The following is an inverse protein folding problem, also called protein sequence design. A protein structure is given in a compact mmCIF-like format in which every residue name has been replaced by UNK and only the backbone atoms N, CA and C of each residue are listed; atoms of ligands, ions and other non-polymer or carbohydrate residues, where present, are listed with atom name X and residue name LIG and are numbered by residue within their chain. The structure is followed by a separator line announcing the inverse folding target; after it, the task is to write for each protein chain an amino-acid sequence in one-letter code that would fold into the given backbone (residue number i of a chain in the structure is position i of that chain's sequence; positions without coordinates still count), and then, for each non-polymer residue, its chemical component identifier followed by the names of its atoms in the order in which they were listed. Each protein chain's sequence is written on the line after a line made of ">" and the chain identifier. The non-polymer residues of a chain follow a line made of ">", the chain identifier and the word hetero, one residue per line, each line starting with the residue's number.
data_IF_174874100595
#
_entry.id   IF_174874100595
#
_cell.length_a   1.000
_cell.length_b   1.000
_cell.length_c   1.000
_cell.angle_alpha   90.00
_cell.angle_beta   90.00
_cell.angle_gamma   90.00
#
_symmetry.space_group_name_H-M   'P 1'
#
loop_
_entity.id
_entity.type
_entity.pdbx_description
1 polymer ?
#
# COMPACT_ATOMS: atom_id res chain seq x y z
N UNK A 1 24.19 -5.57 74.20
CA UNK A 1 22.91 -5.39 74.67
C UNK A 1 22.13 -4.68 73.68
N UNK A 2 21.33 -5.24 72.89
CA UNK A 2 20.55 -3.93 71.91
C UNK A 2 19.63 -4.00 72.85
N UNK A 3 19.09 -2.36 73.13
CA UNK A 3 18.13 -1.63 74.07
C UNK A 3 16.60 -2.19 73.03
N UNK A 4 15.73 -2.62 74.13
CA UNK A 4 14.35 -2.59 73.21
C UNK A 4 13.60 -2.17 72.57
N UNK A 5 13.35 -2.20 71.39
CA UNK A 5 13.16 -1.61 69.95
C UNK A 5 11.47 -0.48 71.19
N UNK A 6 11.56 0.70 70.65
CA UNK A 6 10.41 1.59 71.11
C UNK A 6 9.30 1.26 70.63
N UNK A 7 8.04 0.87 71.02
CA UNK A 7 6.54 0.64 71.19
C UNK A 7 6.06 1.64 69.74
N UNK A 8 6.59 2.79 69.61
CA UNK A 8 6.33 3.73 68.30
C UNK A 8 6.90 2.61 67.00
N UNK A 9 8.58 1.87 67.64
CA UNK A 9 9.34 1.43 66.09
C UNK A 9 8.19 0.12 65.94
N UNK A 10 8.19 -0.32 66.87
CA UNK A 10 7.12 -1.56 66.72
C UNK A 10 5.70 -1.64 65.77
N UNK A 11 5.28 -0.33 66.06
CA UNK A 11 4.08 0.03 65.02
C UNK A 11 4.54 0.42 64.06
N UNK A 12 5.71 1.22 63.31
CA UNK A 12 5.95 1.51 62.50
C UNK A 12 6.40 0.34 61.03
N UNK A 13 7.35 -0.53 62.17
CA UNK A 13 7.74 -1.62 61.15
C UNK A 13 6.36 -2.24 60.99
N UNK A 14 5.34 -2.52 61.73
CA UNK A 14 4.13 -3.40 61.37
C UNK A 14 3.25 -2.40 60.12
N UNK A 15 3.62 -1.29 59.79
CA UNK A 15 3.11 -0.55 59.09
C UNK A 15 3.58 -1.29 57.79
N UNK A 16 4.95 -0.66 58.02
CA UNK A 16 5.87 -0.64 56.87
C UNK A 16 6.03 -2.30 56.36
N UNK A 17 5.62 -3.56 56.66
CA UNK A 17 5.62 -4.64 56.77
C UNK A 17 4.17 -4.90 55.81
N UNK A 18 3.04 -4.26 56.31
CA UNK A 18 2.12 -4.44 55.50
C UNK A 18 1.71 -4.49 54.06
N UNK A 19 2.55 -3.92 53.09
CA UNK A 19 2.99 -4.20 52.23
C UNK A 19 3.96 -4.88 51.47
N UNK A 20 3.45 -5.79 50.77
CA UNK A 20 4.30 -6.84 50.43
C UNK A 20 4.97 -6.36 48.91
N UNK A 21 6.03 -5.68 49.17
CA UNK A 21 6.96 -4.95 48.11
C UNK A 21 7.59 -6.13 46.83
N UNK A 22 7.55 -7.91 47.23
CA UNK A 22 7.57 -8.50 45.87
C UNK A 22 6.23 -7.95 45.13
N UNK A 23 4.91 -8.13 45.98
CA UNK A 23 4.13 -7.89 44.90
C UNK A 23 3.93 -6.45 43.82
N UNK A 24 4.60 -5.92 44.94
CA UNK A 24 4.80 -4.84 44.25
C UNK A 24 5.71 -4.35 43.34
N UNK A 25 6.65 -5.59 43.22
CA UNK A 25 7.33 -5.23 41.47
C UNK A 25 7.14 -5.60 40.93
N UNK A 26 6.32 -7.06 41.00
CA UNK A 26 5.88 -8.08 39.98
C UNK A 26 4.44 -7.09 39.17
N UNK A 27 4.44 -6.03 39.98
CA UNK A 27 3.05 -5.41 39.35
C UNK A 27 3.79 -4.50 38.26
N UNK A 28 4.38 -4.14 38.83
CA UNK A 28 5.27 -3.05 38.41
C UNK A 28 6.38 -3.70 37.24
N UNK A 29 6.99 -4.68 37.10
CA UNK A 29 7.24 -5.59 36.08
C UNK A 29 6.76 -6.10 34.45
N UNK A 30 5.05 -6.30 35.41
CA UNK A 30 4.02 -6.35 34.39
C UNK A 30 3.41 -5.56 33.53
N UNK A 31 3.46 -4.36 34.39
CA UNK A 31 3.15 -2.76 33.46
C UNK A 31 3.64 -2.45 33.03
N UNK A 32 5.60 -3.07 33.08
CA UNK A 32 5.91 -2.39 32.32
C UNK A 32 6.50 -3.13 30.89
N UNK A 33 5.97 -4.41 30.97
CA UNK A 33 5.80 -5.74 29.57
C UNK A 33 4.87 -5.16 28.84
N UNK A 34 3.73 -4.56 29.33
CA UNK A 34 2.78 -4.79 28.99
C UNK A 34 2.91 -3.30 28.12
N UNK A 35 3.64 -1.82 28.53
CA UNK A 35 3.65 -1.03 28.11
C UNK A 35 4.79 -1.33 27.05
N UNK A 36 5.88 -2.14 26.71
CA UNK A 36 6.75 -1.92 25.67
C UNK A 36 6.03 -2.94 24.56
N UNK A 37 4.82 -3.96 25.06
CA UNK A 37 4.27 -4.67 24.07
C UNK A 37 3.40 -3.62 23.21
N UNK A 38 2.74 -2.46 24.12
CA UNK A 38 2.02 -1.84 23.29
C UNK A 38 2.74 -0.48 22.56
N UNK A 39 3.85 0.00 22.46
CA UNK A 39 4.85 0.60 22.01
C UNK A 39 4.96 -0.50 20.61
N UNK A 40 5.51 -1.54 20.83
CA UNK A 40 5.65 -2.55 19.96
C UNK A 40 4.40 -2.72 18.55
N UNK A 41 3.49 -2.88 19.26
CA UNK A 41 2.22 -3.30 18.86
C UNK A 41 1.74 -1.83 17.80
N UNK A 42 1.62 -1.01 18.30
CA UNK A 42 1.58 1.18 17.89
C UNK A 42 2.22 1.17 17.05
N UNK A 43 3.95 0.57 17.02
CA UNK A 43 4.96 0.76 15.58
C UNK A 43 4.43 -0.14 14.33
N UNK A 44 4.61 -1.18 14.55
CA UNK A 44 4.01 -1.92 13.90
C UNK A 44 2.57 -1.86 13.13
N UNK A 45 1.73 -1.08 13.56
CA UNK A 45 0.48 -0.85 13.21
C UNK A 45 0.15 0.62 12.32
N UNK A 46 1.65 1.94 12.71
CA UNK A 46 1.46 2.49 12.18
C UNK A 46 2.07 2.59 10.53
N UNK A 47 3.33 1.59 11.09
CA UNK A 47 4.40 1.21 9.59
C UNK A 47 3.29 0.41 8.51
N UNK A 48 2.20 -0.49 9.11
CA UNK A 48 1.55 -1.28 7.79
C UNK A 48 0.18 -0.30 7.61
N UNK A 49 0.15 0.74 7.83
CA UNK A 49 -1.22 1.87 7.95
C UNK A 49 -0.23 2.63 6.80
N UNK A 50 1.07 3.14 6.90
CA UNK A 50 1.52 3.76 6.61
C UNK A 50 2.07 3.36 4.56
N UNK A 51 2.28 2.27 4.56
CA UNK A 51 3.02 1.26 3.99
C UNK A 51 1.51 0.88 2.97
N UNK A 52 0.31 0.22 3.82
CA UNK A 52 -0.56 0.12 3.26
C UNK A 52 -1.27 1.37 2.15
N UNK A 53 -1.34 2.48 2.91
CA UNK A 53 -1.37 3.58 2.17
C UNK A 53 -0.76 4.34 0.90
N UNK A 54 0.30 4.02 0.91
CA UNK A 54 1.35 4.25 -0.29
C UNK A 54 0.79 3.15 -1.14
N UNK A 55 1.07 1.99 -1.21
CA UNK A 55 0.72 1.02 -1.65
C UNK A 55 -1.32 1.26 -2.83
N UNK A 56 -1.76 1.48 -1.88
CA UNK A 56 -3.26 2.24 -2.35
C UNK A 56 -3.07 3.35 -3.27
N UNK A 57 -2.43 4.61 -2.68
CA UNK A 57 -2.19 5.35 -3.39
C UNK A 57 -1.84 5.47 -5.19
N UNK A 58 -0.53 4.46 -4.59
CA UNK A 58 0.24 4.33 -6.33
C UNK A 58 -1.05 3.41 -7.00
N UNK A 59 -1.87 2.20 -6.46
CA UNK A 59 -2.87 1.89 -7.48
C UNK A 59 -4.04 2.38 -7.88
N UNK A 60 -4.43 3.31 -7.05
CA UNK A 60 -5.27 4.76 -7.43
C UNK A 60 -5.11 5.32 -9.03
N UNK A 61 -3.83 5.98 -8.74
CA UNK A 61 -3.19 6.68 -9.49
C UNK A 61 -3.15 6.04 -10.67
N UNK A 62 -2.56 4.64 -11.02
CA UNK A 62 -2.66 3.62 -12.27
C UNK A 62 -3.63 3.60 -12.96
N UNK A 63 -5.03 3.62 -11.77
CA UNK A 63 -5.91 2.87 -12.27
C UNK A 63 -6.72 4.01 -12.83
N UNK A 64 -6.66 5.64 -12.01
CA UNK A 64 -7.07 6.67 -12.49
C UNK A 64 -6.36 7.08 -14.04
N UNK A 65 -4.99 6.95 -14.13
CA UNK A 65 -4.69 6.92 -15.55
C UNK A 65 -5.02 5.91 -16.46
N UNK A 66 -5.40 4.67 -16.40
CA UNK A 66 -5.69 3.40 -17.20
C UNK A 66 -7.37 3.90 -17.23
N UNK A 67 -8.05 4.43 -16.40
CA UNK A 67 -9.64 4.90 -17.31
C UNK A 67 -9.59 5.97 -17.79
N UNK A 68 -8.67 7.45 -17.54
CA UNK A 68 -8.52 8.45 -18.36
C UNK A 68 -8.27 8.14 -19.55
N UNK A 69 -6.69 7.14 -19.58
CA UNK A 69 -6.54 6.71 -21.49
C UNK A 69 -7.86 5.77 -22.04
N UNK A 70 -8.60 5.24 -21.42
CA UNK A 70 -9.90 4.18 -22.11
C UNK A 70 -10.78 5.28 -22.39
N UNK A 71 -11.16 6.60 -21.59
CA UNK A 71 -11.84 7.77 -22.18
C UNK A 71 -11.24 8.49 -23.18
N UNK A 72 -9.85 8.97 -23.22
CA UNK A 72 -9.52 9.33 -24.53
C UNK A 72 -9.21 8.71 -26.31
N UNK A 73 -9.25 6.94 -25.67
CA UNK A 73 -9.47 6.24 -26.91
C UNK A 73 -11.02 6.45 -27.27
N UNK A 74 -12.11 5.91 -26.65
CA UNK A 74 -13.49 5.91 -26.81
C UNK A 74 -13.47 7.65 -27.55
N UNK A 75 -12.89 8.77 -27.33
CA UNK A 75 -13.75 9.44 -27.86
C UNK A 75 -12.79 10.38 -29.40
N UNK A 76 -11.68 9.32 -29.32
CA UNK A 76 -10.78 9.32 -30.70
C UNK A 76 -11.55 8.22 -31.87
N UNK A 77 -12.09 7.32 -31.20
CA UNK A 77 -13.16 6.54 -32.03
C UNK A 77 -14.10 7.31 -32.26
N UNK A 78 -14.98 7.64 -31.44
CA UNK A 78 -16.11 8.81 -31.52
C UNK A 78 -15.86 9.65 -32.76
N UNK A 79 -14.83 10.33 -32.49
CA UNK A 79 -14.46 11.36 -33.99
C UNK A 79 -13.85 10.69 -35.26
N UNK A 80 -13.27 9.75 -35.08
CA UNK A 80 -12.85 8.62 -36.46
C UNK A 80 -14.61 8.08 -37.15
N UNK A 81 -15.51 7.65 -36.20
CA UNK A 81 -16.57 7.22 -36.93
C UNK A 81 -17.64 8.42 -37.19
N UNK A 82 -17.63 9.55 -36.66
CA UNK A 82 -18.08 10.54 -37.37
C UNK A 82 -17.27 10.85 -38.35
N UNK A 83 -16.59 10.92 -38.79
CA UNK A 83 -15.75 11.78 -39.76
C UNK A 83 -16.10 10.38 -41.09
N UNK A 84 -15.89 9.25 -40.64
CA UNK A 84 -16.28 8.32 -41.52
C UNK A 84 -17.68 8.26 -41.88
N UNK A 85 -18.78 8.32 -41.14
CA UNK A 85 -20.18 8.92 -41.16
C UNK A 85 -20.69 10.04 -42.38
N UNK A 86 -19.35 11.51 -42.52
CA UNK A 86 -20.02 12.20 -42.99
C UNK A 86 -18.89 12.36 -44.16
N UNK A 87 -18.09 11.76 -44.28
CA UNK A 87 -17.31 11.37 -45.57
C UNK A 87 -18.40 10.14 -46.32
N UNK A 88 -18.75 9.51 -45.77
CA UNK A 88 -19.71 8.31 -46.36
C UNK A 88 -21.07 9.44 -46.85
N UNK A 89 -21.77 10.05 -45.94
CA UNK A 89 -22.91 10.72 -46.48
C UNK A 89 -22.46 12.03 -47.50
N UNK A 90 -21.28 12.12 -47.54
CA UNK A 90 -20.78 13.45 -49.01
C UNK A 90 -20.77 12.40 -50.18
N UNK A 91 -19.96 11.40 -50.18
CA UNK A 91 -19.71 10.18 -51.30
C UNK A 91 -20.77 9.83 -52.04
N UNK A 92 -21.88 9.38 -51.10
CA UNK A 92 -23.37 9.43 -51.26
C UNK A 92 -24.17 10.54 -52.48
N UNK A 93 -23.99 11.15 -51.80
CA UNK A 93 -24.38 12.45 -52.76
C UNK A 93 -23.89 12.90 -53.89
N UNK A 94 -22.58 12.90 -53.67
CA UNK A 94 -21.65 12.78 -55.13
C UNK A 94 -22.00 11.70 -56.15
N UNK A 95 -21.82 10.95 -56.19
CA UNK A 95 -22.20 9.94 -57.05
C UNK A 95 -22.86 8.72 -56.61
N UNK A 96 -24.14 8.94 -57.09
CA UNK A 96 -25.41 8.50 -56.60
C UNK A 96 -25.43 7.34 -57.07
N UNK A 97 -24.87 7.21 -58.55
CA UNK A 97 -25.28 5.57 -59.09
C UNK A 97 -24.10 5.03 -59.14
N UNK A 98 -22.76 5.23 -58.06
CA UNK A 98 -21.70 4.46 -57.85
C UNK A 98 -21.58 4.06 -56.42
N UNK A 99 -23.17 4.51 -55.64
CA UNK A 99 -22.93 4.05 -54.33
C UNK A 99 -24.29 2.96 -54.38
N UNK A 100 -24.88 3.25 -55.17
CA UNK A 100 -26.31 2.46 -55.36
C UNK A 100 -25.72 0.70 -55.35
N UNK A 101 -24.56 0.51 -55.99
CA UNK A 101 -24.45 -0.93 -56.34
C UNK A 101 -23.69 -1.37 -54.67
N UNK A 102 -23.15 -0.89 -53.79
CA UNK A 102 -22.64 -0.86 -52.24
C UNK A 102 -23.90 -1.63 -51.66
N UNK A 103 -24.00 -2.68 -51.49
CA UNK A 103 -24.70 -3.37 -50.67
C UNK A 103 -24.37 -3.39 -48.79
N UNK A 104 -24.92 -2.34 -48.37
CA UNK A 104 -24.91 -2.29 -47.09
C UNK A 104 -25.24 -3.59 -46.09
N UNK A 105 -24.21 -4.02 -45.60
CA UNK A 105 -24.56 -5.16 -44.79
C UNK A 105 -25.31 -4.18 -42.98
N UNK A 106 -26.39 -4.83 -42.67
CA UNK A 106 -27.06 -3.94 -41.42
C UNK A 106 -25.89 -4.40 -40.59
N UNK A 107 -25.35 -3.50 -40.10
CA UNK A 107 -24.69 -3.10 -39.11
C UNK A 107 -25.13 -2.14 -38.39
N UNK A 108 -26.30 -1.22 -38.31
CA UNK A 108 -26.77 -0.44 -36.86
C UNK A 108 -26.21 0.56 -37.62
N UNK A 109 -27.19 1.24 -38.28
CA UNK A 109 -27.70 2.48 -38.12
C UNK A 109 -28.65 2.91 -36.89
N UNK A 110 -28.12 3.19 -35.92
CA UNK A 110 -28.70 3.53 -34.19
C UNK A 110 -28.49 4.72 -34.33
N UNK A 111 -29.56 5.67 -34.61
CA UNK A 111 -29.41 6.82 -33.96
C UNK A 111 -28.75 7.28 -32.86
N UNK A 112 -28.18 7.96 -32.52
CA UNK A 112 -27.75 8.07 -31.49
C UNK A 112 -27.75 10.02 -31.38
N UNK A 113 -29.01 10.62 -31.61
CA UNK A 113 -29.12 11.78 -30.82
C UNK A 113 -30.29 11.77 -30.18
N UNK A 114 -29.64 11.53 -28.64
CA UNK A 114 -30.73 11.56 -27.48
C UNK A 114 -30.60 10.76 -26.34
N UNK A 115 -29.28 10.52 -25.82
CA UNK A 115 -28.58 10.42 -24.96
C UNK A 115 -28.95 10.84 -23.89
N UNK A 116 -30.39 10.91 -22.91
CA UNK A 116 -30.74 11.72 -22.08
C UNK A 116 -29.71 11.49 -20.55
N UNK A 117 -29.66 12.42 -19.67
CA UNK A 117 -29.18 12.29 -18.49
C UNK A 117 -29.30 11.22 -17.24
N UNK A 118 -28.94 9.70 -17.32
CA UNK A 118 -29.96 8.66 -16.62
C UNK A 118 -30.11 9.58 -15.12
N UNK A 119 -31.09 9.31 -14.44
CA UNK A 119 -30.57 9.49 -12.99
C UNK A 119 -30.20 9.16 -12.34
N UNK A 120 -29.06 9.38 -11.18
CA UNK A 120 -28.64 8.42 -10.04
C UNK A 120 -29.82 7.58 -9.37
N UNK A 121 -29.79 6.34 -9.77
CA UNK A 121 -31.03 5.54 -8.56
C UNK A 121 -30.06 4.97 -7.81
N UNK A 122 -29.50 5.24 -6.53
CA UNK A 122 -29.41 4.86 -5.12
C UNK A 122 -29.55 3.19 -5.28
N UNK A 123 -29.10 2.62 -4.25
CA UNK A 123 -29.03 1.38 -3.84
C UNK A 123 -29.27 -0.12 -4.76
N UNK A 124 -28.38 -0.64 -5.03
CA UNK A 124 -28.33 -2.06 -4.50
C UNK A 124 -27.39 -3.14 -3.95
N UNK A 125 -28.12 -3.98 -2.81
CA UNK A 125 -27.88 -4.39 -1.54
C UNK A 125 -27.04 -5.61 -2.08
N UNK A 126 -25.53 -5.21 -1.33
CA UNK A 126 -24.71 -6.61 -1.19
C UNK A 126 -25.25 -8.01 -0.85
N UNK A 127 -25.55 -8.49 -1.40
CA UNK A 127 -25.75 -10.42 -1.33
C UNK A 127 -24.75 -11.04 -1.09
N UNK A 128 -24.01 -11.53 0.04
CA UNK A 128 -22.92 -12.94 -0.30
C UNK A 128 -23.50 -13.73 -0.77
N UNK A 129 -22.89 -14.15 -1.76
CA UNK A 129 -22.96 -16.14 -1.95
C UNK A 129 -21.77 -16.09 -2.90
N UNK A 130 -21.25 -17.28 -1.89
CA UNK A 130 -20.04 -17.62 -2.01
C UNK A 130 -20.11 -18.97 -3.02
N UNK A 131 -19.35 -19.13 -3.85
CA UNK A 131 -18.51 -19.71 -4.54
C UNK A 131 -17.52 -19.48 -6.02
N UNK A 132 -16.78 -20.54 -6.05
CA UNK A 132 -16.27 -21.36 -7.01
C UNK A 132 -14.86 -19.79 -7.71
N UNK A 133 -13.30 -20.33 -6.88
CA UNK A 133 -12.55 -21.06 -7.89
C UNK A 133 -12.71 -20.12 -8.97
N UNK A 134 -11.45 -19.20 -9.20
CA UNK A 134 -10.19 -18.90 -10.52
C UNK A 134 -9.07 -18.26 -9.53
N UNK A 135 -8.04 -18.60 -10.14
CA UNK A 135 -6.64 -19.05 -9.56
C UNK A 135 -6.39 -17.87 -9.88
N UNK A 136 -5.50 -17.01 -9.08
CA UNK A 136 -4.87 -15.92 -8.86
C UNK A 136 -3.35 -15.85 -7.86
N UNK A 137 -2.61 -16.43 -8.62
CA UNK A 137 -1.56 -16.68 -7.91
C UNK A 137 -0.31 -14.79 -7.96
N UNK A 138 -0.64 -14.46 -6.62
CA UNK A 138 0.35 -12.83 -6.54
C UNK A 138 0.48 -13.38 -5.10
N UNK A 139 1.32 -14.51 -4.41
CA UNK A 139 1.71 -14.28 -3.38
C UNK A 139 2.49 -13.37 -3.07
N UNK A 140 2.64 -12.19 -1.93
CA UNK A 140 3.72 -11.87 -1.53
C UNK A 140 4.46 -12.77 -0.73
N UNK A 141 5.58 -12.38 -1.02
CA UNK A 141 6.98 -13.02 -0.15
C UNK A 141 6.52 -12.29 1.71
N UNK A 142 5.93 -13.06 2.67
CA UNK A 142 6.46 -12.82 3.73
C UNK A 142 7.78 -13.97 4.29
N UNK A 143 8.57 -12.85 4.73
CA UNK A 143 9.91 -13.11 5.77
C UNK A 143 9.47 -13.71 6.85
N UNK A 144 9.07 -15.10 6.95
CA UNK A 144 9.02 -15.83 8.32
C UNK A 144 10.26 -16.35 8.83
N UNK A 145 10.81 -16.19 10.32
CA UNK A 145 12.00 -16.39 10.33
C UNK A 145 11.86 -17.96 11.17
N UNK A 146 11.89 -18.87 10.45
CA UNK A 146 12.38 -20.48 11.32
C UNK A 146 13.29 -20.81 11.38
N UNK A 147 13.69 -21.25 12.60
CA UNK A 147 14.94 -21.93 13.23
C UNK A 147 15.00 -23.18 12.62
N UNK A 148 16.22 -23.28 12.40
CA UNK A 148 16.44 -24.68 12.20
C UNK A 148 16.34 -25.96 12.80
N UNK A 149 16.68 -27.15 12.66
CA UNK A 149 18.15 -27.99 12.20
C UNK A 149 17.93 -28.99 10.88
N UNK A 150 19.48 -28.74 10.46
CA UNK A 150 20.05 -30.37 9.68
C UNK A 150 19.10 -31.03 8.81
N UNK A 151 19.66 -31.16 7.86
CA UNK A 151 20.65 -32.81 7.15
C UNK A 151 21.33 -32.41 5.52
N UNK A 152 22.11 -33.10 5.57
CA UNK A 152 23.06 -33.48 4.44
C UNK A 152 22.79 -33.22 3.16
N UNK A 153 23.94 -32.97 2.27
CA UNK A 153 24.16 -33.28 0.97
C UNK A 153 24.36 -32.89 -0.60
N UNK A 154 25.39 -32.63 -1.06
CA UNK A 154 25.84 -32.33 -2.48
C UNK A 154 25.13 -31.55 -3.67
N UNK A 155 25.51 -31.25 -4.18
CA UNK A 155 26.30 -31.09 -5.60
C UNK A 155 26.82 -30.02 -5.83
N UNK A 156 28.09 -29.42 -6.51
CA UNK A 156 28.51 -28.59 -7.58
C UNK A 156 27.80 -27.53 -8.04
N UNK A 157 28.17 -26.41 -8.05
CA UNK A 157 27.92 -25.38 -8.48
C UNK A 157 28.65 -24.11 -8.48
N UNK A 158 30.45 -24.37 -9.17
CA UNK A 158 31.10 -22.98 -8.92
C UNK A 158 31.19 -21.75 -10.31
N UNK A 159 30.65 -20.70 -10.25
CA UNK A 159 31.03 -19.41 -10.54
C UNK A 159 32.14 -18.62 -9.72
N UNK A 160 32.94 -18.33 -10.58
CA UNK A 160 34.00 -17.60 -10.11
C UNK A 160 33.34 -16.23 -10.63
N UNK A 161 33.45 -15.39 -9.12
CA UNK A 161 33.59 -13.47 -9.75
C UNK A 161 34.33 -13.08 -10.17
N UNK A 162 34.98 -11.71 -10.93
CA UNK A 162 36.27 -11.34 -10.84
C UNK A 162 35.71 -9.62 -10.41
N UNK A 163 36.58 -9.63 -9.85
CA UNK A 163 37.11 -8.04 -9.09
C UNK A 163 36.98 -6.85 -9.55
N UNK A 164 36.60 -6.06 -8.41
CA UNK A 164 37.21 -4.98 -7.91
C UNK A 164 37.92 -4.30 -8.79
N UNK A 165 37.96 -2.85 -9.17
CA UNK A 165 38.39 -1.55 -9.70
C UNK A 165 37.72 -0.58 -8.65
N UNK A 166 38.08 0.53 -8.12
CA UNK A 166 39.19 0.85 -7.54
C UNK A 166 39.44 2.25 -7.54
N UNK A 167 39.38 2.54 -6.42
CA UNK A 167 40.28 4.36 -5.96
C UNK A 167 39.12 5.27 -6.32
N UNK A 168 39.15 6.54 -5.36
CA UNK A 168 40.33 7.07 -4.50
C UNK A 168 39.79 8.22 -3.89
N UNK A 169 40.16 7.69 -2.82
CA UNK A 169 41.03 9.01 -1.76
C UNK A 169 40.23 10.77 -0.88
N UNK A 170 40.56 10.47 -0.23
CA UNK A 170 40.53 11.41 0.94
C UNK A 170 40.00 12.40 1.86
N UNK A 171 39.69 13.52 2.54
CA UNK A 171 40.12 14.38 3.36
C UNK A 171 38.66 14.76 4.24
N UNK A 172 38.94 15.26 6.24
CA UNK A 172 38.40 15.23 6.59
C UNK A 172 38.35 17.10 6.79
N UNK A 173 37.43 17.84 7.69
CA UNK A 173 37.42 19.21 8.30
C UNK A 173 37.00 20.23 7.63
N UNK A 174 36.10 21.41 7.52
CA UNK A 174 35.95 21.92 9.00
C UNK A 174 34.55 22.32 8.46
N UNK A 175 33.38 22.60 9.80
CA UNK A 175 32.78 23.89 9.61
C UNK A 175 32.92 24.66 11.01
N UNK A 176 33.19 25.71 10.82
CA UNK A 176 33.51 26.81 11.92
C UNK A 176 32.05 28.11 10.61
N UNK A 177 30.87 28.22 11.16
CA UNK A 177 30.33 29.49 10.66
C UNK A 177 30.27 30.59 11.16
N UNK A 178 30.78 31.78 10.58
CA UNK A 178 30.16 32.86 10.32
C UNK A 178 29.90 34.10 11.61
N UNK A 179 30.92 34.73 11.56
CA UNK A 179 30.47 36.04 12.61
C UNK A 179 29.16 37.04 12.52
N UNK A 180 28.93 37.22 14.32
CA UNK A 180 27.46 38.33 13.68
C UNK A 180 27.90 39.21 15.14
N UNK A 181 28.38 40.46 14.37
CA UNK A 181 28.62 41.34 15.08
C UNK A 181 27.46 42.09 15.58
N UNK A 182 27.31 42.79 16.75
CA UNK A 182 26.41 43.77 17.31
C UNK A 182 27.06 44.65 18.05
N UNK A 183 26.51 45.85 17.96
CA UNK A 183 26.57 47.08 18.65
C UNK A 183 26.58 47.17 20.70
#
# INVERSE_FOLDING_TARGET
>A
MESPSSASDVFCNRILSMVNSEDVNAIIQAQKNMLDRFEKTNEMLLNFNNLSNVRMQQMSERFTHHTRTLMEMKKDLDSIFRRLRTLKAKLSKQYPDAFSYIHESPILEEEDDDVDPVPASSATTIATSEQSTGSCDTSPDIISPVLSPDFEDLSQGRLDSPAVNGESLTGDEDEDGGERARE
#
